data_IF_361173253873
#
_entry.id   IF_361173253873
#
_cell.length_a   1.000
_cell.length_b   1.000
_cell.length_c   1.000
_cell.angle_alpha   90.00
_cell.angle_beta   90.00
_cell.angle_gamma   90.00
#
_symmetry.space_group_name_H-M   'P 1'
#
loop_
_entity.id
_entity.type
_entity.pdbx_description
1 polymer ?
#
# COMPACT_ATOMS: atom_id res chain seq x y z
N UNK A 1 -13.79 -27.17 -1.89
CA UNK A 1 -13.36 -26.33 -2.90
C UNK A 1 -12.50 -27.48 -4.28
N UNK A 2 -11.97 -27.11 -5.71
CA UNK A 2 -10.97 -27.60 -6.15
C UNK A 2 -10.26 -26.93 -6.76
N UNK A 3 -9.29 -27.45 -7.01
CA UNK A 3 -7.88 -26.89 -8.37
C UNK A 3 -8.09 -27.88 -9.51
N UNK A 4 -8.57 -27.61 -10.88
CA UNK A 4 -8.58 -28.52 -12.23
C UNK A 4 -7.12 -28.77 -12.10
N UNK A 5 -6.82 -29.81 -12.53
CA UNK A 5 -5.74 -30.49 -13.29
C UNK A 5 -6.12 -31.37 -14.71
N UNK A 6 -7.27 -31.74 -14.41
CA UNK A 6 -8.08 -32.11 -15.85
C UNK A 6 -8.67 -31.19 -16.72
N UNK A 7 -8.75 -31.39 -18.20
CA UNK A 7 -9.46 -30.76 -18.84
C UNK A 7 -10.75 -30.40 -19.12
N UNK A 8 -11.56 -31.94 -18.64
CA UNK A 8 -12.73 -31.75 -18.58
C UNK A 8 -13.17 -31.40 -17.46
N UNK A 9 -13.44 -30.33 -17.28
CA UNK A 9 -14.15 -29.74 -16.02
C UNK A 9 -15.66 -30.91 -15.14
N UNK A 10 -16.07 -31.54 -15.96
CA UNK A 10 -17.38 -32.10 -15.87
C UNK A 10 -16.60 -33.12 -14.13
N UNK A 11 -15.78 -33.52 -14.34
CA UNK A 11 -14.91 -34.42 -13.45
C UNK A 11 -14.79 -34.10 -12.15
N UNK A 12 -15.09 -32.53 -11.73
CA UNK A 12 -14.98 -31.93 -10.42
C UNK A 12 -16.74 -31.55 -10.34
N UNK A 13 -17.83 -32.05 -11.02
CA UNK A 13 -19.00 -32.10 -10.47
C UNK A 13 -19.26 -32.60 -9.09
N UNK A 14 -19.86 -31.47 -8.47
CA UNK A 14 -20.08 -31.91 -6.79
C UNK A 14 -19.25 -30.70 -5.81
N UNK A 15 -18.24 -30.28 -6.37
CA UNK A 15 -17.64 -29.36 -5.51
C UNK A 15 -18.18 -28.03 -5.62
N UNK A 16 -18.14 -27.53 -4.58
CA UNK A 16 -18.94 -26.13 -4.39
C UNK A 16 -17.90 -25.15 -5.25
N UNK A 17 -17.21 -25.25 -5.47
CA UNK A 17 -16.55 -24.01 -6.12
C UNK A 17 -14.93 -24.77 -6.38
N UNK A 18 -14.91 -24.42 -7.76
CA UNK A 18 -13.47 -24.56 -8.66
C UNK A 18 -12.60 -23.48 -9.25
N UNK A 19 -11.16 -23.85 -8.99
CA UNK A 19 -10.32 -22.37 -9.04
C UNK A 19 -8.98 -22.77 -10.33
N UNK A 20 -9.82 -23.01 -11.70
CA UNK A 20 -8.76 -23.16 -12.43
C UNK A 20 -7.92 -21.54 -12.77
N UNK A 21 -6.82 -21.91 -13.51
CA UNK A 21 -6.13 -20.48 -13.87
C UNK A 21 -6.32 -20.41 -15.14
N UNK A 22 -5.84 -19.42 -16.29
CA UNK A 22 -5.95 -19.23 -17.48
C UNK A 22 -5.68 -20.28 -18.47
N UNK A 23 -4.79 -21.08 -17.69
CA UNK A 23 -4.15 -22.20 -19.15
C UNK A 23 -5.17 -23.41 -18.64
N UNK A 24 -5.69 -23.63 -17.65
CA UNK A 24 -6.36 -24.34 -17.67
C UNK A 24 -7.63 -24.12 -18.01
N UNK A 25 -8.02 -22.92 -17.82
CA UNK A 25 -9.44 -22.42 -18.44
C UNK A 25 -9.33 -22.98 -20.26
N UNK A 26 -8.12 -22.55 -20.48
CA UNK A 26 -7.90 -22.55 -22.06
C UNK A 26 -7.80 -24.26 -22.87
N UNK A 27 -7.29 -25.11 -21.64
CA UNK A 27 -7.36 -26.65 -21.82
C UNK A 27 -9.01 -27.46 -21.50
N UNK A 28 -9.12 -26.78 -20.82
CA UNK A 28 -10.68 -27.07 -20.53
C UNK A 28 -12.40 -27.01 -21.70
N UNK A 29 -11.79 -25.82 -22.09
CA UNK A 29 -13.28 -24.77 -23.22
C UNK A 29 -11.99 -25.09 -25.13
N UNK A 30 -10.98 -25.30 -24.88
CA UNK A 30 -9.98 -25.40 -26.15
C UNK A 30 -10.12 -23.69 -26.50
N UNK A 31 -10.57 -23.02 -26.09
CA UNK A 31 -10.51 -21.49 -26.35
C UNK A 31 -9.20 -20.53 -25.60
N UNK A 32 -8.16 -19.94 -26.63
CA UNK A 32 -7.25 -18.89 -25.64
C UNK A 32 -8.02 -17.97 -24.31
N UNK A 33 -7.47 -17.98 -23.47
CA UNK A 33 -8.15 -17.34 -22.34
C UNK A 33 -7.09 -16.07 -21.59
N UNK A 34 -6.56 -15.20 -22.36
CA UNK A 34 -5.55 -14.23 -22.39
C UNK A 34 -6.55 -13.36 -22.63
N UNK A 35 -7.30 -12.90 -23.21
CA UNK A 35 -8.02 -11.30 -22.94
C UNK A 35 -9.19 -11.59 -22.47
N UNK A 36 -10.49 -10.95 -22.04
CA UNK A 36 -11.48 -10.57 -21.29
C UNK A 36 -12.73 -11.43 -22.25
N UNK A 37 -12.76 -11.28 -23.68
CA UNK A 37 -13.35 -11.96 -24.60
C UNK A 37 -13.09 -13.11 -25.04
N UNK A 38 -11.71 -13.64 -24.63
CA UNK A 38 -11.36 -15.38 -24.90
C UNK A 38 -11.57 -16.06 -23.01
N UNK A 39 -11.89 -15.12 -22.17
CA UNK A 39 -11.71 -15.67 -21.01
C UNK A 39 -13.39 -15.69 -21.40
N UNK A 40 -14.82 -14.82 -21.31
CA UNK A 40 -15.85 -14.90 -21.84
C UNK A 40 -16.18 -15.74 -22.45
N UNK A 41 -15.73 -16.37 -23.10
CA UNK A 41 -16.23 -17.37 -24.11
C UNK A 41 -15.52 -18.70 -23.52
N UNK A 42 -14.88 -19.08 -23.49
CA UNK A 42 -13.75 -20.16 -22.89
C UNK A 42 -15.08 -20.59 -21.22
N UNK A 43 -15.11 -19.37 -20.77
CA UNK A 43 -15.98 -19.78 -19.42
C UNK A 43 -17.52 -20.33 -19.47
N UNK A 44 -17.69 -19.86 -20.88
CA UNK A 44 -19.63 -20.12 -21.07
C UNK A 44 -19.38 -22.03 -21.31
N UNK A 45 -18.25 -22.36 -22.04
CA UNK A 45 -17.87 -23.78 -22.25
C UNK A 45 -17.83 -24.80 -20.74
N UNK A 46 -16.78 -23.91 -20.27
CA UNK A 46 -16.21 -24.54 -18.56
C UNK A 46 -17.14 -24.71 -17.66
N UNK A 47 -18.18 -23.35 -17.48
CA UNK A 47 -19.37 -23.58 -16.95
C UNK A 47 -20.21 -24.84 -17.07
N UNK A 48 -20.64 -25.11 -18.31
CA UNK A 48 -22.03 -25.88 -19.09
C UNK A 48 -21.17 -27.37 -18.53
N UNK A 49 -19.82 -27.55 -18.39
CA UNK A 49 -19.05 -28.60 -18.08
C UNK A 49 -19.35 -28.90 -16.81
N UNK A 50 -19.24 -27.69 -15.57
CA UNK A 50 -19.01 -27.71 -14.14
C UNK A 50 -20.42 -27.91 -13.58
N UNK A 51 -20.86 -26.70 -14.34
CA UNK A 51 -22.47 -26.08 -13.33
C UNK A 51 -22.32 -26.15 -11.80
N UNK A 52 -21.11 -25.19 -12.24
CA UNK A 52 -21.23 -24.81 -10.50
C UNK A 52 -20.45 -23.32 -10.46
N UNK A 53 -20.11 -23.09 -9.17
CA UNK A 53 -19.64 -21.58 -9.42
C UNK A 53 -17.70 -21.93 -9.10
N UNK A 54 -17.16 -20.60 -10.41
CA UNK A 54 -16.17 -20.65 -10.82
C UNK A 54 -15.36 -19.25 -10.29
N UNK A 55 -14.19 -19.60 -9.59
CA UNK A 55 -13.08 -18.51 -9.29
C UNK A 55 -12.14 -18.98 -10.34
N UNK A 56 -11.69 -17.83 -11.00
CA UNK A 56 -10.54 -17.60 -12.25
C UNK A 56 -9.73 -17.21 -11.82
N UNK A 57 -8.40 -17.48 -11.40
CA UNK A 57 -7.13 -16.81 -11.17
C UNK A 57 -6.72 -16.51 -12.83
N UNK A 58 -6.37 -14.66 -12.80
CA UNK A 58 -5.62 -14.22 -14.23
C UNK A 58 -4.43 -13.68 -13.90
N UNK A 59 -3.72 -14.48 -12.76
CA UNK A 59 -1.99 -13.94 -12.60
C UNK A 59 -2.49 -12.08 -11.96
N UNK A 60 -1.51 -11.74 -12.50
CA UNK A 60 -1.68 -10.07 -12.13
C UNK A 60 -2.39 -9.10 -12.71
N UNK A 61 -3.35 -9.91 -13.20
CA UNK A 61 -5.14 -9.18 -13.62
C UNK A 61 -5.82 -9.63 -12.36
N UNK A 62 -5.60 -10.64 -11.66
CA UNK A 62 -6.46 -10.07 -10.18
C UNK A 62 -7.37 -11.96 -10.24
N UNK A 63 -8.54 -11.45 -9.37
CA UNK A 63 -9.05 -13.00 -9.84
C UNK A 63 -10.93 -12.19 -10.32
N UNK A 64 -11.53 -13.39 -10.75
CA UNK A 64 -13.10 -13.32 -11.50
C UNK A 64 -13.79 -14.44 -10.93
N UNK A 65 -14.76 -13.70 -10.93
CA UNK A 65 -16.22 -15.27 -9.97
C UNK A 65 -17.17 -14.81 -11.34
N UNK A 66 -17.28 -16.46 -11.57
CA UNK A 66 -18.75 -16.74 -12.27
C UNK A 66 -19.37 -17.87 -11.82
N UNK A 67 -20.62 -17.56 -11.94
CA UNK A 67 -21.64 -17.91 -11.65
C UNK A 67 -23.08 -18.10 -12.58
N UNK A 68 -23.64 -19.19 -12.74
CA UNK A 68 -24.85 -19.36 -13.73
C UNK A 68 -26.02 -18.18 -13.77
N UNK A 69 -26.12 -17.53 -14.79
CA UNK A 69 -27.09 -16.40 -14.68
C UNK A 69 -26.32 -15.05 -13.95
N UNK A 70 -25.47 -15.02 -13.42
CA UNK A 70 -25.25 -13.88 -12.87
C UNK A 70 -24.29 -13.17 -13.44
N UNK A 71 -23.62 -12.20 -13.20
CA UNK A 71 -22.58 -10.83 -14.26
C UNK A 71 -21.40 -11.70 -13.00
N UNK A 72 -20.40 -11.76 -14.36
CA UNK A 72 -18.77 -12.22 -13.66
C UNK A 72 -18.40 -10.69 -12.89
N UNK A 73 -17.97 -11.00 -11.52
CA UNK A 73 -17.08 -10.32 -10.84
C UNK A 73 -16.01 -9.97 -11.32
N UNK A 74 -15.38 -9.25 -11.01
CA UNK A 74 -13.54 -9.09 -11.14
C UNK A 74 -13.24 -8.17 -10.00
N UNK A 75 -12.67 -8.89 -9.40
CA UNK A 75 -11.03 -8.14 -8.60
C UNK A 75 -9.79 -7.78 -8.56
N UNK A 76 -9.74 -6.44 -9.41
CA UNK A 76 -7.95 -6.60 -9.83
C UNK A 76 -6.84 -7.24 -8.79
N UNK A 77 -5.71 -7.67 -9.13
CA UNK A 77 -4.48 -8.11 -7.84
C UNK A 77 -4.23 -7.17 -7.50
N UNK A 78 -3.82 -7.24 -5.87
CA UNK A 78 -3.64 -6.54 -4.57
C UNK A 78 -2.42 -6.38 -5.11
N UNK A 79 -1.48 -6.95 -5.80
CA UNK A 79 -0.04 -7.07 -5.64
C UNK A 79 0.82 -6.26 -6.87
N UNK A 80 1.71 -4.73 -6.20
CA UNK A 80 2.41 -4.32 -7.02
C UNK A 80 4.01 -4.40 -7.23
N UNK A 81 3.99 -6.02 -6.23
CA UNK A 81 5.49 -6.55 -6.46
C UNK A 81 5.28 -8.04 -6.51
N UNK A 82 5.47 -8.68 -7.37
CA UNK A 82 5.53 -10.08 -8.09
C UNK A 82 6.54 -10.85 -8.03
N UNK A 83 7.63 -10.74 -6.48
CA UNK A 83 8.89 -11.72 -6.40
C UNK A 83 8.80 -13.08 -7.26
N UNK A 84 7.94 -13.70 -6.57
CA UNK A 84 7.63 -15.00 -6.77
C UNK A 84 6.38 -15.41 -6.92
N UNK A 85 5.45 -16.29 -8.11
CA UNK A 85 4.18 -16.41 -8.64
C UNK A 85 3.78 -18.19 -8.47
N UNK A 86 5.33 -18.71 -7.15
CA UNK A 86 5.36 -20.31 -7.07
C UNK A 86 4.17 -20.19 -6.01
N UNK A 87 2.96 -20.92 -5.73
CA UNK A 87 2.11 -21.74 -4.47
C UNK A 87 1.12 -20.46 -4.71
N UNK A 88 0.76 -19.31 -5.56
CA UNK A 88 0.10 -18.45 -5.45
C UNK A 88 -1.39 -18.85 -5.18
N UNK A 89 -1.48 -19.79 -6.61
CA UNK A 89 -2.89 -20.82 -6.48
C UNK A 89 -3.24 -21.63 -5.52
N UNK A 90 -2.44 -22.25 -4.55
CA UNK A 90 -2.62 -22.79 -3.42
C UNK A 90 -3.35 -21.94 -2.35
N UNK A 91 -2.37 -20.67 -2.15
CA UNK A 91 -2.63 -19.82 -1.42
C UNK A 91 -4.10 -19.38 -1.32
N UNK A 92 -4.57 -19.03 -2.55
CA UNK A 92 -6.15 -18.70 -2.87
C UNK A 92 -6.76 -19.60 -2.44
N UNK A 93 -7.01 -20.84 -2.86
CA UNK A 93 -7.58 -21.74 -2.19
C UNK A 93 -7.70 -22.14 -1.19
N UNK A 94 -6.85 -21.76 -0.12
CA UNK A 94 -6.50 -21.96 1.18
C UNK A 94 -7.00 -20.78 1.81
N UNK A 95 -7.06 -19.96 1.47
CA UNK A 95 -7.66 -18.66 2.28
C UNK A 95 -9.14 -18.29 1.50
N UNK A 96 -9.33 -18.83 0.52
CA UNK A 96 -10.98 -18.76 0.30
C UNK A 96 -11.60 -19.55 0.83
N UNK A 97 -11.21 -21.29 0.87
CA UNK A 97 -11.50 -21.86 2.14
C UNK A 97 -11.88 -21.84 2.95
N UNK A 98 -11.21 -21.07 3.77
CA UNK A 98 -10.73 -20.68 4.99
C UNK A 98 -11.72 -19.48 5.77
N UNK A 99 -11.89 -18.35 4.69
CA UNK A 99 -13.04 -17.24 4.65
C UNK A 99 -14.57 -17.86 4.51
N UNK A 100 -14.92 -18.63 3.73
CA UNK A 100 -16.31 -19.20 3.24
C UNK A 100 -16.35 -20.06 4.37
N UNK A 101 -15.76 -21.18 5.06
CA UNK A 101 -15.59 -21.94 6.47
C UNK A 101 -16.20 -21.37 7.37
N UNK A 102 -15.59 -19.93 7.24
CA UNK A 102 -15.86 -18.90 8.73
C UNK A 102 -17.45 -18.24 8.63
N UNK A 103 -18.05 -18.86 7.42
CA UNK A 103 -19.22 -17.85 7.15
C UNK A 103 -19.30 -16.72 6.50
N UNK A 104 -18.26 -16.64 6.06
CA UNK A 104 -17.88 -14.70 4.84
C UNK A 104 -18.83 -15.59 3.38
N UNK A 105 -18.98 -14.20 2.64
CA UNK A 105 -20.00 -14.56 1.61
C UNK A 105 -18.23 -14.56 0.43
N UNK A 106 -18.87 -14.97 -1.00
CA UNK A 106 -18.43 -15.34 -1.70
C UNK A 106 -17.22 -14.35 -2.18
N UNK A 107 -17.71 -13.04 -2.07
CA UNK A 107 -16.91 -11.86 -2.39
C UNK A 107 -16.10 -11.24 -1.26
N UNK A 108 -16.38 -11.62 0.04
CA UNK A 108 -15.94 -11.52 0.90
C UNK A 108 -14.20 -12.21 0.96
N UNK A 109 -14.51 -13.42 0.96
CA UNK A 109 -14.13 -14.88 0.46
C UNK A 109 -12.91 -14.07 -0.59
N UNK A 110 -13.43 -13.99 -1.65
CA UNK A 110 -12.44 -13.24 -2.52
C UNK A 110 -11.38 -12.33 -2.59
N UNK A 111 -11.63 -11.36 -1.89
CA UNK A 111 -11.02 -10.22 -1.02
C UNK A 111 -10.31 -11.01 -0.15
N UNK A 112 -10.51 -11.69 0.64
CA UNK A 112 -9.51 -12.56 1.43
C UNK A 112 -7.82 -13.44 0.91
N UNK A 113 -8.82 -13.99 -0.29
CA UNK A 113 -7.72 -15.16 -1.15
C UNK A 113 -7.15 -13.92 -1.83
N UNK A 114 -7.36 -13.27 -2.59
CA UNK A 114 -6.60 -12.00 -3.13
C UNK A 114 -5.55 -11.15 -2.53
N UNK A 115 -6.09 -10.72 -1.44
CA UNK A 115 -5.08 -10.51 -0.37
C UNK A 115 -4.08 -11.40 0.02
N UNK A 116 -4.26 -12.79 0.64
CA UNK A 116 -3.07 -13.47 0.47
C UNK A 116 -2.56 -14.14 -0.52
N UNK A 117 -2.86 -14.04 -1.71
CA UNK A 117 -2.44 -14.32 -2.98
C UNK A 117 -0.88 -13.01 -2.76
N UNK A 118 -1.22 -12.07 -2.83
CA UNK A 118 -0.50 -10.80 -2.63
C UNK A 118 0.69 -11.14 -1.90
N UNK A 119 0.46 -11.05 -0.71
CA UNK A 119 1.39 -11.43 0.39
C UNK A 119 1.68 -12.97 0.01
N UNK A 120 1.53 -13.85 -0.69
CA UNK A 120 2.32 -14.46 -0.94
C UNK A 120 3.32 -14.79 -2.06
N UNK A 121 2.86 -13.84 -2.92
CA UNK A 121 4.19 -13.51 -4.01
C UNK A 121 5.04 -12.58 -4.04
N UNK A 122 4.54 -11.87 -2.93
CA UNK A 122 5.80 -10.71 -2.62
C UNK A 122 6.83 -11.29 -1.51
N UNK A 123 6.51 -12.79 -1.68
CA UNK A 123 8.03 -13.44 -0.85
C UNK A 123 8.72 -14.44 -1.93
N UNK A 124 9.84 -14.95 -1.46
CA UNK A 124 10.35 -15.96 -2.48
C UNK A 124 9.98 -17.37 -1.96
N UNK A 125 9.74 -18.32 -2.90
CA UNK A 125 9.13 -19.74 -3.21
C UNK A 125 7.96 -20.04 -2.99
N UNK A 126 7.53 -21.21 -2.36
CA UNK A 126 6.22 -21.79 -1.43
C UNK A 126 5.94 -21.11 -0.16
N UNK A 127 5.43 -19.66 0.47
CA UNK A 127 5.95 -18.81 1.49
C UNK A 127 4.60 -19.09 2.16
N UNK A 128 4.53 -19.28 3.54
CA UNK A 128 2.87 -19.32 4.39
C UNK A 128 2.87 -18.18 4.42
N UNK A 129 1.37 -17.54 4.53
CA UNK A 129 0.55 -16.42 4.69
C UNK A 129 0.14 -16.33 6.22
N UNK A 130 0.68 -15.26 6.96
CA UNK A 130 0.28 -15.27 8.58
C UNK A 130 -0.53 -14.23 9.06
N UNK A 131 -1.81 -14.61 9.46
CA UNK A 131 -2.78 -14.01 10.15
C UNK A 131 -2.47 -12.27 10.28
N UNK A 132 -1.10 -12.13 10.70
CA UNK A 132 -0.65 -10.31 10.62
C UNK A 132 -0.49 -10.05 9.40
N UNK A 133 0.42 -10.75 8.76
CA UNK A 133 0.45 -10.10 7.04
C UNK A 133 -0.79 -9.69 6.47
N UNK A 134 -1.60 -10.66 6.76
CA UNK A 134 -3.28 -10.90 5.78
C UNK A 134 -3.59 -9.71 6.65
N UNK A 135 -4.02 -9.49 7.53
CA UNK A 135 -4.51 -8.56 8.27
C UNK A 135 -4.17 -7.03 7.94
N UNK A 136 -2.65 -6.79 7.80
CA UNK A 136 -2.09 -5.51 7.29
C UNK A 136 -2.44 -5.53 5.64
N UNK A 137 -2.25 -6.37 4.94
CA UNK A 137 -3.09 -6.56 3.41
C UNK A 137 -4.40 -5.85 3.55
N UNK A 138 -5.56 -6.87 4.29
CA UNK A 138 -6.45 -6.19 4.26
C UNK A 138 -6.58 -4.76 4.82
N UNK A 139 -6.14 -4.17 5.63
CA UNK A 139 -5.77 -2.34 6.64
C UNK A 139 -5.78 -2.07 5.20
N UNK A 140 -4.97 -1.97 4.44
CA UNK A 140 -4.74 -1.27 3.04
C UNK A 140 -5.19 -0.64 2.42
N UNK A 141 -6.30 -2.14 2.42
CA UNK A 141 -7.38 -1.68 1.07
C UNK A 141 -8.30 -1.07 1.81
N UNK A 142 -8.84 -1.07 2.84
CA UNK A 142 -9.81 -0.80 3.77
C UNK A 142 -9.95 0.50 3.88
N UNK A 143 -8.53 1.66 3.75
CA UNK A 143 -8.78 2.98 3.78
C UNK A 143 -9.58 3.43 2.09
N UNK A 144 -10.56 4.11 2.41
CA UNK A 144 -10.98 5.37 1.24
C UNK A 144 -10.33 6.41 1.30
N UNK A 145 -9.86 6.63 -0.39
CA UNK A 145 -9.79 8.16 -0.71
C UNK A 145 -8.36 7.98 -1.10
N UNK A 146 -7.71 8.00 -2.17
CA UNK A 146 -6.80 8.45 -3.40
C UNK A 146 -5.97 7.37 -3.27
N UNK A 147 -5.69 6.59 -4.47
CA UNK A 147 -3.85 5.81 -4.34
C UNK A 147 -2.75 6.40 -3.58
N UNK A 148 -2.37 5.08 -2.36
CA UNK A 148 -1.87 5.32 -1.51
C UNK A 148 -0.50 4.30 -1.97
N UNK A 149 -0.49 4.81 -3.34
CA UNK A 149 0.25 4.07 -3.99
C UNK A 149 2.10 4.01 -3.22
N UNK A 150 2.28 5.04 -2.69
CA UNK A 150 3.35 5.53 -1.69
C UNK A 150 3.57 4.75 -0.35
N UNK A 151 2.25 4.60 0.09
CA UNK A 151 2.09 3.65 1.56
C UNK A 151 2.67 2.20 1.92
N UNK A 152 3.60 2.38 2.68
CA UNK A 152 4.20 1.22 2.92
C UNK A 152 4.44 0.37 4.11
N UNK A 153 4.88 -0.87 3.91
CA UNK A 153 5.13 -1.48 5.78
C UNK A 153 6.57 -1.23 5.33
N UNK A 154 7.18 -1.11 6.43
CA UNK A 154 8.79 -1.36 6.81
C UNK A 154 9.35 -2.61 5.54
N UNK A 155 9.22 -3.49 6.03
CA UNK A 155 9.43 -4.71 4.74
C UNK A 155 9.56 -4.38 3.12
N UNK A 156 8.11 -4.11 2.72
CA UNK A 156 8.05 -3.42 1.48
C UNK A 156 9.20 -2.51 0.95
N UNK A 157 9.12 -1.31 1.60
CA UNK A 157 9.69 0.00 1.61
C UNK A 157 11.46 -0.72 1.54
N UNK A 158 12.01 -1.55 2.12
CA UNK A 158 13.16 -2.12 2.13
C UNK A 158 13.52 -3.07 1.17
N UNK A 159 12.76 -3.68 0.43
CA UNK A 159 12.39 -4.56 -0.89
C UNK A 159 12.62 -3.49 -1.64
N UNK A 160 11.77 -2.50 -1.90
CA UNK A 160 11.40 -1.24 -3.05
C UNK A 160 13.22 -0.13 -2.79
N UNK A 161 13.27 -0.13 -1.79
CA UNK A 161 14.81 1.06 -1.61
C UNK A 161 16.07 -0.14 -2.43
N UNK A 162 16.14 -1.65 -1.74
CA UNK A 162 17.36 -2.16 -2.86
C UNK A 162 16.71 -2.64 -4.01
N UNK A 163 15.40 -2.55 -4.43
CA UNK A 163 15.63 -2.60 -6.01
C UNK A 163 15.86 -1.32 -6.98
N UNK A 164 15.41 0.17 -5.91
CA UNK A 164 16.13 1.33 -6.61
C UNK A 164 17.90 0.97 -6.41
N UNK A 165 18.04 0.99 -5.48
CA UNK A 165 19.65 0.58 -5.16
C UNK A 165 20.60 -0.21 -6.44
N UNK A 166 19.87 -1.34 -6.95
CA UNK A 166 20.42 -1.73 -8.20
C UNK A 166 20.28 -1.17 -9.61
N UNK A 167 18.89 -0.09 -9.01
CA UNK A 167 19.16 0.71 -10.11
C UNK A 167 20.07 1.83 -10.50
N UNK A 168 20.99 1.81 -9.41
CA UNK A 168 21.42 2.87 -9.17
C UNK A 168 20.82 4.25 -8.83
N UNK A 169 19.69 4.11 -8.35
CA UNK A 169 19.15 5.82 -7.83
C UNK A 169 19.88 6.03 -6.39
N UNK A 170 19.56 7.55 -6.02
CA UNK A 170 19.78 7.95 -4.97
C UNK A 170 18.61 7.86 -4.03
N UNK A 171 18.29 7.46 -2.96
CA UNK A 171 17.52 6.86 -2.04
C UNK A 171 17.37 8.39 -0.80
N UNK A 172 16.60 9.14 -0.53
CA UNK A 172 16.64 10.04 0.03
C UNK A 172 15.60 9.89 0.97
N UNK A 173 15.80 9.85 2.38
CA UNK A 173 14.86 9.85 3.67
C UNK A 173 14.61 11.53 4.36
N UNK A 174 13.36 11.41 4.79
CA UNK A 174 13.04 12.68 5.76
C UNK A 174 12.22 11.87 6.41
N UNK A 175 11.92 12.41 8.02
CA UNK A 175 10.86 12.29 8.45
C UNK A 175 10.21 13.56 9.03
N UNK A 176 9.16 13.17 9.72
CA UNK A 176 8.21 14.49 10.56
C UNK A 176 7.07 14.10 10.95
N UNK A 177 6.36 14.94 12.03
CA UNK A 177 4.92 14.90 12.07
C UNK A 177 4.15 15.33 10.96
N UNK A 178 4.40 16.12 10.41
CA UNK A 178 3.39 16.81 9.23
C UNK A 178 1.72 16.84 9.49
N UNK A 179 1.97 17.54 10.92
CA UNK A 179 0.50 18.06 11.62
C UNK A 179 -0.46 18.61 10.86
N UNK A 180 -0.09 19.66 10.25
CA UNK A 180 -0.52 20.60 9.10
C UNK A 180 0.44 21.06 7.98
N UNK A 181 -0.09 20.51 7.07
CA UNK A 181 1.15 21.03 5.68
C UNK A 181 0.65 22.14 5.63
N UNK A 182 1.89 23.16 5.36
CA UNK A 182 2.36 24.44 5.27
C UNK A 182 3.41 24.57 4.36
N UNK A 183 3.87 26.26 3.81
CA UNK A 183 5.01 26.40 2.77
C UNK A 183 5.86 25.60 2.80
N UNK A 184 6.78 25.71 4.19
CA UNK A 184 7.70 25.25 4.60
C UNK A 184 7.99 23.87 4.06
N UNK A 185 7.13 22.88 4.76
CA UNK A 185 7.10 21.14 4.67
C UNK A 185 6.86 20.79 3.20
N UNK A 186 6.45 22.20 1.84
CA UNK A 186 6.15 21.74 0.54
C UNK A 186 7.75 22.11 0.26
N UNK A 187 8.31 22.93 1.02
CA UNK A 187 9.36 23.77 0.24
C UNK A 187 11.12 22.43 0.56
N UNK A 188 10.77 21.75 1.88
CA UNK A 188 11.69 20.86 2.39
C UNK A 188 12.05 19.74 1.13
N UNK A 189 10.49 19.48 1.04
CA UNK A 189 9.97 18.34 0.17
C UNK A 189 10.80 18.05 -0.89
N UNK A 190 10.19 19.39 -1.77
CA UNK A 190 10.67 19.58 -3.19
C UNK A 190 12.35 19.73 -3.08
N UNK A 191 12.85 20.24 -2.37
CA UNK A 191 14.46 20.42 -2.32
C UNK A 191 14.95 18.63 -2.09
N UNK A 192 14.60 18.31 -1.02
CA UNK A 192 15.23 16.43 -0.48
C UNK A 192 14.97 16.14 -1.83
N UNK A 193 13.48 16.13 -3.00
CA UNK A 193 13.44 15.46 -4.10
C UNK A 193 14.48 15.76 -5.33
N UNK A 194 14.85 16.87 -5.13
CA UNK A 194 15.72 17.38 -6.14
C UNK A 194 16.95 17.07 -6.13
N UNK A 195 17.22 16.54 -4.72
CA UNK A 195 18.65 16.34 -4.29
C UNK A 195 18.85 14.77 -4.48
N UNK A 196 17.84 13.89 -4.65
CA UNK A 196 17.36 12.30 -4.69
C UNK A 196 16.60 11.93 -6.17
N UNK A 197 16.67 10.83 -6.57
CA UNK A 197 15.83 10.24 -7.16
C UNK A 197 14.64 9.83 -6.75
N UNK A 198 14.73 9.36 -5.38
CA UNK A 198 13.54 8.74 -4.88
C UNK A 198 13.72 9.36 -3.20
N UNK A 199 12.21 9.54 -2.97
CA UNK A 199 12.23 10.38 -1.76
C UNK A 199 11.11 9.04 -0.43
N UNK A 200 11.80 8.80 0.18
CA UNK A 200 10.71 7.85 1.43
C UNK A 200 10.95 9.16 2.86
N UNK A 201 9.67 9.20 2.60
CA UNK A 201 8.96 9.97 3.72
C UNK A 201 8.40 9.32 5.54
N UNK A 202 9.27 9.39 6.43
CA UNK A 202 8.43 8.52 7.38
C UNK A 202 7.53 9.58 8.12
N UNK A 203 6.80 9.01 8.62
CA UNK A 203 5.85 9.91 9.66
C UNK A 203 5.47 9.00 10.83
N UNK A 204 5.52 9.98 11.57
CA UNK A 204 5.05 9.65 13.38
C UNK A 204 3.19 9.53 13.43
N UNK A 205 3.15 7.69 14.11
CA UNK A 205 2.12 7.61 14.70
C UNK A 205 1.33 8.80 15.49
N UNK A 206 -0.07 8.52 15.65
CA UNK A 206 -0.62 9.69 16.18
C UNK A 206 -0.28 9.40 17.83
N UNK A 207 0.00 8.43 18.47
CA UNK A 207 0.39 8.15 19.84
C UNK A 207 2.40 8.31 19.89
N UNK A 208 2.98 7.97 18.68
CA UNK A 208 4.42 8.71 18.83
C UNK A 208 4.14 9.94 18.90
N UNK A 209 3.34 10.47 17.96
CA UNK A 209 3.35 12.69 18.26
C UNK A 209 3.01 12.98 19.61
N UNK A 210 1.73 12.29 19.87
CA UNK A 210 1.27 12.16 21.36
C UNK A 210 2.23 12.36 22.63
N UNK A 211 3.22 11.31 22.89
CA UNK A 211 4.15 11.65 23.41
C UNK A 211 5.19 12.40 23.11
N UNK A 212 5.19 12.98 22.34
CA UNK A 212 6.42 13.87 21.59
C UNK A 212 6.18 15.51 21.92
N UNK A 213 4.96 15.68 21.48
CA UNK A 213 4.00 17.12 21.66
C UNK A 213 2.64 17.52 22.54
N UNK A 214 2.65 16.31 23.05
CA UNK A 214 1.44 16.43 24.01
C UNK A 214 0.79 15.81 23.86
N UNK A 215 -1.02 15.62 24.54
CA UNK A 215 -2.25 14.72 24.17
C UNK A 215 -2.79 15.39 23.64
N UNK A 216 -3.09 17.17 23.45
CA UNK A 216 -3.46 17.96 22.35
C UNK A 216 -3.14 17.96 20.71
N UNK A 217 -2.17 16.85 20.61
CA UNK A 217 -1.84 16.88 19.43
C UNK A 217 -1.84 15.17 18.97
N UNK A 218 -1.05 14.78 17.68
CA UNK A 218 -1.79 15.66 16.30
C UNK A 218 -3.00 16.32 16.50
N UNK A 219 -3.05 17.45 15.63
CA UNK A 219 -4.73 17.79 14.94
C UNK A 219 -4.85 16.99 13.95
N UNK A 220 -4.29 16.55 12.91
CA UNK A 220 -4.54 15.41 11.94
C UNK A 220 -4.46 14.05 12.39
N UNK A 221 -5.05 13.03 11.89
CA UNK A 221 -4.73 11.41 12.69
C UNK A 221 -3.82 11.29 11.78
N UNK A 222 -2.68 10.11 11.91
CA UNK A 222 -1.51 9.67 11.00
C UNK A 222 -2.35 9.12 9.78
N UNK A 223 -3.31 8.43 9.59
CA UNK A 223 -4.14 8.41 8.00
C UNK A 223 -4.47 9.32 7.49
N UNK A 224 -4.89 10.48 7.60
CA UNK A 224 -5.06 11.84 7.31
C UNK A 224 -3.94 13.02 6.48
N UNK A 225 -2.94 12.87 7.59
CA UNK A 225 -1.37 13.14 7.75
C UNK A 225 -0.99 12.08 5.89
N UNK A 226 -0.86 10.99 6.03
CA UNK A 226 -0.45 10.37 5.38
C UNK A 226 -1.14 10.60 4.16
N UNK A 227 -2.20 10.78 3.88
CA UNK A 227 -2.73 11.31 2.53
C UNK A 227 -2.54 11.67 2.04
N UNK A 228 -2.86 13.13 2.83
CA UNK A 228 -2.19 14.77 2.36
C UNK A 228 -0.71 15.03 1.89
N UNK A 229 0.52 13.49 2.54
CA UNK A 229 1.55 13.80 1.84
C UNK A 229 1.68 12.80 0.61
N UNK A 230 0.46 11.99 0.38
CA UNK A 230 1.36 10.84 -0.91
C UNK A 230 0.80 11.65 -1.99
N UNK A 231 -0.32 12.71 -1.93
CA UNK A 231 -0.64 13.82 -2.68
C UNK A 231 0.46 14.48 -3.28
N UNK A 232 1.82 14.40 -2.65
CA UNK A 232 2.73 15.09 -3.08
C UNK A 232 3.54 14.56 -4.00
N UNK A 233 3.95 14.61 -5.58
CA UNK A 233 4.95 14.56 -6.52
C UNK A 233 6.03 14.46 -5.53
N UNK A 234 6.84 15.31 -4.52
CA UNK A 234 8.22 15.08 -4.47
C UNK A 234 8.28 13.54 -3.48
N UNK A 235 7.29 13.04 -3.31
CA UNK A 235 7.03 12.06 -2.27
C UNK A 235 7.01 10.20 -3.05
N UNK A 236 7.93 9.65 -2.86
CA UNK A 236 7.93 8.20 -3.54
C UNK A 236 7.61 6.92 -2.79
N UNK A 237 7.68 7.30 -1.42
CA UNK A 237 7.18 6.24 -0.63
C UNK A 237 6.93 6.77 0.71
N UNK A 238 6.13 6.33 1.60
CA UNK A 238 5.32 6.34 3.14
C UNK A 238 5.91 5.51 3.95
N UNK A 239 6.20 5.70 5.43
CA UNK A 239 5.84 4.86 6.46
C UNK A 239 5.67 5.34 7.27
N UNK A 240 4.52 4.68 8.49
CA UNK A 240 3.84 5.06 9.84
C UNK A 240 5.31 4.50 10.33
N UNK A 241 5.25 5.10 11.67
CA UNK A 241 6.39 4.31 12.69
C UNK A 241 5.99 5.01 13.93
N UNK A 242 6.14 4.17 15.05
CA UNK A 242 5.87 4.67 16.39
C UNK A 242 6.48 5.29 17.43
N UNK A 243 7.88 4.90 17.22
CA UNK A 243 9.29 4.72 17.83
C UNK A 243 9.00 6.79 18.10
N UNK A 244 9.78 6.63 19.32
CA UNK A 244 10.04 8.16 19.58
C UNK A 244 11.29 8.82 18.70
N UNK A 245 12.39 8.41 17.94
CA UNK A 245 13.09 8.11 16.81
C UNK A 245 12.54 7.64 15.60
N UNK A 246 12.90 8.05 14.29
CA UNK A 246 13.62 7.54 12.99
C UNK A 246 14.68 6.06 12.73
N UNK A 247 15.39 6.02 14.15
CA UNK A 247 16.94 5.21 14.09
C UNK A 247 16.94 4.01 13.65
N UNK A 248 15.80 3.34 14.19
CA UNK A 248 15.70 2.17 13.64
C UNK A 248 15.18 2.06 12.27
N UNK A 249 14.04 2.87 11.20
CA UNK A 249 14.01 2.91 10.43
C UNK A 249 14.87 3.28 9.28
N UNK A 250 15.99 3.96 9.82
CA UNK A 250 17.23 4.23 9.41
C UNK A 250 18.26 3.16 9.04
N UNK A 251 18.13 2.55 10.01
CA UNK A 251 19.31 1.70 9.96
C UNK A 251 18.71 0.76 9.46
N UNK A 252 17.20 0.02 9.15
CA UNK A 252 16.79 -0.66 8.04
C UNK A 252 16.74 -0.35 7.03
N UNK A 253 16.66 0.69 6.30
CA UNK A 253 16.35 1.26 5.00
C UNK A 253 17.32 1.52 4.37
N UNK A 254 18.80 2.27 5.13
CA UNK A 254 20.00 2.23 4.79
C UNK A 254 19.68 3.70 3.79
N UNK A 255 19.13 4.76 4.19
CA UNK A 255 19.32 5.94 2.83
C UNK A 255 20.46 6.39 2.19
N UNK A 256 20.28 7.15 1.20
CA UNK A 256 22.00 7.60 0.67
C UNK A 256 21.97 9.06 1.38
N UNK A 257 20.91 9.43 1.86
CA UNK A 257 20.80 11.04 1.87
C UNK A 257 19.46 11.20 2.85
N UNK A 258 19.93 11.88 4.40
CA UNK A 258 18.66 12.18 5.22
C UNK A 258 18.70 13.95 4.92
N UNK A 259 17.19 14.80 4.98
CA UNK A 259 17.02 15.46 4.62
C UNK A 259 15.94 15.77 5.53
N UNK A 260 16.55 17.06 6.40
CA UNK A 260 16.21 18.05 7.91
C UNK A 260 16.32 19.27 6.89
N UNK A 261 14.94 20.36 7.56
CA UNK A 261 14.80 21.31 8.07
C UNK A 261 14.63 21.89 9.12
N UNK A 262 14.72 23.63 9.31
CA UNK A 262 14.74 24.28 10.42
C UNK A 262 15.68 24.21 11.72
N UNK A 263 15.84 24.50 12.56
CA UNK A 263 16.45 24.41 13.71
C UNK A 263 17.83 23.69 13.72
N UNK A 264 17.57 22.42 13.09
CA UNK A 264 18.51 21.65 13.31
C UNK A 264 20.11 21.71 12.96
N UNK A 265 21.00 21.50 13.44
CA UNK A 265 22.08 21.46 13.09
C UNK A 265 22.46 19.88 12.38
N UNK A 266 23.83 19.87 11.66
CA UNK A 266 23.90 18.75 11.37
C UNK A 266 24.13 17.25 12.85
N UNK A 267 25.14 17.87 13.50
CA UNK A 267 25.49 17.10 14.99
C UNK A 267 23.95 16.67 15.54
N UNK A 268 22.54 17.14 15.51
CA UNK A 268 21.30 16.86 15.96
C UNK A 268 20.19 16.33 15.16
N UNK A 269 20.80 15.70 14.12
CA UNK A 269 19.94 15.00 12.74
C UNK A 269 20.25 13.40 12.90
N UNK A 270 19.35 13.10 14.21
CA UNK A 270 19.38 11.77 14.17
C UNK A 270 19.25 10.74 13.00
N UNK A 271 20.49 9.92 13.35
CA UNK A 271 20.84 8.79 12.00
C UNK A 271 21.87 9.35 11.56
N UNK A 272 22.23 10.73 11.31
CA UNK A 272 23.20 11.66 10.49
C UNK A 272 24.57 10.69 10.77
N UNK A 273 25.19 10.12 11.84
CA UNK A 273 26.20 9.40 11.58
C UNK A 273 26.27 8.12 11.26
N UNK A 274 25.06 7.47 11.39
CA UNK A 274 25.26 5.61 10.95
C UNK A 274 24.72 5.94 9.29
N UNK A 275 24.30 6.89 8.55
CA UNK A 275 24.18 7.49 7.43
C UNK A 275 25.67 7.96 6.48
N UNK A 276 26.35 8.99 7.57
CA UNK A 276 27.71 9.15 6.96
C UNK A 276 28.89 7.88 7.48
N UNK A 277 28.27 7.18 8.15
CA UNK A 277 29.48 6.24 8.50
C UNK A 277 29.60 4.55 7.35
N UNK A 278 28.36 4.74 6.42
CA UNK A 278 28.27 4.11 5.01
C UNK A 278 28.30 4.84 3.86
N UNK A 279 28.95 6.38 4.22
CA UNK A 279 29.18 7.14 2.72
C UNK A 279 27.92 7.84 2.18
N UNK A 280 26.52 7.75 3.26
CA UNK A 280 26.01 8.90 2.31
C UNK A 280 25.82 10.29 3.39
N UNK A 281 25.06 11.12 2.83
CA UNK A 281 25.43 12.62 3.87
C UNK A 281 24.15 12.89 4.24
N UNK A 282 23.91 14.08 5.02
CA UNK A 282 23.25 14.80 5.44
C UNK A 282 22.82 16.03 4.92
N UNK A 283 22.03 16.56 4.77
CA UNK A 283 21.92 17.56 3.87
C UNK A 283 20.65 18.37 4.59
N UNK A 284 20.82 19.99 5.14
CA UNK A 284 19.53 20.77 5.99
C UNK A 284 19.07 21.48 4.90
N UNK A 285 17.81 21.80 5.18
CA UNK A 285 17.32 22.40 3.87
C UNK A 285 16.70 23.88 5.07
N UNK A 286 17.41 25.25 4.54
CA UNK A 286 16.74 26.55 4.48
C UNK A 286 15.36 26.82 4.51
N UNK A 287 14.74 27.16 6.03
CA UNK A 287 13.27 27.85 6.18
C UNK A 287 13.83 29.37 6.33
N UNK A 288 11.99 30.01 5.83
CA UNK A 288 11.91 30.87 5.89
C UNK A 288 11.48 31.16 7.04
N UNK A 289 11.86 32.18 8.15
CA UNK A 289 11.64 31.40 9.59
C UNK A 289 9.91 31.67 10.26
N UNK A 290 8.95 32.06 8.98
CA UNK A 290 7.95 32.47 9.35
C UNK A 290 6.75 31.42 9.32
N UNK A 291 6.76 30.66 8.78
CA UNK A 291 5.81 29.10 9.01
C UNK A 291 6.18 27.96 9.24
N UNK A 292 5.32 27.89 10.91
CA UNK A 292 5.34 26.44 11.58
C UNK A 292 3.49 26.33 11.64
N UNK A 293 3.25 25.27 12.01
CA UNK A 293 1.61 25.07 12.58
C UNK A 293 1.61 25.39 13.88
N UNK A 294 2.65 25.80 14.98
CA UNK A 294 2.57 26.25 16.23
C UNK A 294 2.00 27.96 15.61
N UNK A 295 2.65 28.59 14.27
CA UNK A 295 2.40 30.02 13.90
C UNK A 295 1.38 30.08 13.38
N UNK A 296 1.03 29.40 12.46
CA UNK A 296 -0.73 29.40 11.75
C UNK A 296 -1.73 28.98 13.47
N UNK A 297 -1.52 28.18 13.91
CA UNK A 297 -2.72 28.41 15.36
C UNK A 297 -2.96 29.68 15.85
N UNK A 298 -1.40 29.80 16.43
CA UNK A 298 -1.20 31.11 17.04
C UNK A 298 -2.18 32.57 16.10
N UNK A 299 -1.86 32.65 14.81
CA UNK A 299 -2.70 33.29 14.09
C UNK A 299 -4.47 32.84 13.80
N UNK A 300 -4.82 31.86 13.94
CA UNK A 300 -5.75 31.82 13.93
C UNK A 300 -6.65 31.84 15.09
N UNK A 301 -5.98 31.88 16.27
CA UNK A 301 -6.48 31.96 17.62
C UNK A 301 -6.83 33.66 17.99
N UNK A 302 -5.82 34.40 17.40
CA UNK A 302 -5.51 36.03 17.19
C UNK A 302 -6.51 36.55 16.31
N UNK A 303 -7.33 36.19 15.14
CA UNK A 303 -8.26 36.41 14.39
C UNK A 303 -9.15 36.03 15.17
N UNK A 304 -9.93 36.44 16.00
CA UNK A 304 -11.39 36.92 16.12
C UNK A 304 -12.20 37.85 15.01
N UNK A 305 -12.47 37.97 13.95
CA UNK A 305 -13.82 38.92 13.28
C UNK A 305 -14.87 39.00 14.04
N UNK A 306 -14.17 39.99 14.98
CA UNK A 306 -15.77 41.13 15.29
C UNK A 306 -15.94 41.97 14.02
N UNK A 307 -16.52 41.07 13.42
CA UNK A 307 -17.61 41.87 12.28
C UNK A 307 -18.88 41.65 12.24
N UNK A 308 -19.83 42.26 12.63
CA UNK A 308 -21.43 42.52 12.17
C UNK A 308 -21.19 43.27 10.66
N UNK A 309 -21.70 43.05 10.05
CA UNK A 309 -23.67 43.78 10.11
C UNK A 309 -23.42 43.45 8.05
N UNK A 310 -25.13 43.50 8.33
CA UNK A 310 -26.48 44.08 6.69
C UNK A 310 -26.51 42.44 6.51
N UNK A 311 -27.96 42.36 6.11
CA UNK A 311 -28.37 41.80 4.77
C UNK A 311 -27.95 42.75 4.06
N UNK A 312 -27.85 42.37 2.66
CA UNK A 312 -28.21 43.00 1.63
C UNK A 312 -29.16 41.68 0.82
N UNK A 313 -30.11 42.19 0.04
CA UNK A 313 -30.74 40.95 -0.30
C UNK A 313 -30.06 41.25 -2.11
N UNK A 314 -30.45 40.21 -3.10
CA UNK A 314 -30.86 40.28 -3.73
C UNK A 314 -30.46 38.90 -4.74
#
# INVERSE_FOLDING_TARGET
>A
MADPKRPDFSFYRGCAVLTPNRRELAAASGIEADTDEGIAAGMAIAMDQFRGTVVLTRSEQGISLFRRGLPAIHEPARTRLALDVSGAGDTVIAALTLALSSGEDMKTAMTVANAAAAVAVSKTGTATVTPAELAGEMLLDSLPVLQMDKLSTLSVACAQREAWRRQKLVVGFTNGCFDLLHPGHVKLLKEAKSQCDRLIVALNTDASVRRLKGPERPLQMEGARAIVISALDAVDAILLFDEDTPMELIASLRPDVIFKGGDYTLDTVVGGSLVQGYGGRVVLVDFAADQSTTGLIERARTRQPTIGYSEVVH
#
